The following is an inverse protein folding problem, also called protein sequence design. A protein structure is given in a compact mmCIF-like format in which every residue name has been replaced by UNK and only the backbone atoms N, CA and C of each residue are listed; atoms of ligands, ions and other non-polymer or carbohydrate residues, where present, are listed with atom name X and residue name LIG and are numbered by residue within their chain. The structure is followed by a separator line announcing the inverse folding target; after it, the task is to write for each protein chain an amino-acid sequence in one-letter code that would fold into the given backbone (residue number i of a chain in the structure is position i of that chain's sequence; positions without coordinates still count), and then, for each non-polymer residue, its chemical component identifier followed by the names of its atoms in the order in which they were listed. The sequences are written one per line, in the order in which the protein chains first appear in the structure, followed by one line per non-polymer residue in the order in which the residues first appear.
data_IF_629632648258
#
_entry.id   IF_629632648258
#
_cell.length_a   1.000
_cell.length_b   1.000
_cell.length_c   1.000
_cell.angle_alpha   90.00
_cell.angle_beta   90.00
_cell.angle_gamma   90.00
#
_symmetry.space_group_name_H-M   'P 1'
#
loop_
_entity.id
_entity.type
_entity.pdbx_description
1 polymer ?
#
# COMPACT_ATOMS: atom_id res chain seq x y z
N UNK A 1 -5.15 15.18 20.45
CA UNK A 1 -4.42 15.91 19.27
C UNK A 1 -5.89 15.07 17.90
N UNK A 2 -6.11 16.08 17.45
CA UNK A 2 -7.37 15.45 16.54
C UNK A 2 -6.20 15.28 15.06
N UNK A 3 -6.39 14.11 15.03
CA UNK A 3 -5.56 14.01 13.84
C UNK A 3 -6.35 14.39 12.21
N UNK A 4 -6.37 15.76 11.68
CA UNK A 4 -6.20 16.06 10.57
C UNK A 4 -5.54 15.74 9.58
N UNK A 5 -5.53 14.40 9.17
CA UNK A 5 -4.98 13.64 8.09
C UNK A 5 -5.84 14.06 6.90
N UNK A 6 -5.26 14.60 5.84
CA UNK A 6 -6.17 14.62 4.79
C UNK A 6 -5.31 13.74 4.11
N UNK A 7 -6.76 12.69 3.61
CA UNK A 7 -6.16 11.47 2.59
C UNK A 7 -5.38 11.41 1.30
N UNK A 8 -4.47 10.81 0.82
CA UNK A 8 -3.68 11.34 -0.64
C UNK A 8 -4.25 11.14 -1.51
N UNK A 9 -4.83 12.10 -2.54
CA UNK A 9 -5.23 11.63 -4.01
C UNK A 9 -6.73 11.74 -3.52
N UNK A 10 -8.00 12.34 -2.68
CA UNK A 10 -8.97 11.75 -2.08
C UNK A 10 -10.04 11.77 -3.39
N UNK A 11 -10.40 12.93 -4.26
CA UNK A 11 -11.03 13.25 -4.91
C UNK A 11 -10.66 12.42 -5.93
N UNK A 12 -9.50 12.44 -6.77
CA UNK A 12 -8.95 11.78 -7.63
C UNK A 12 -9.42 10.02 -7.71
N UNK A 13 -9.85 9.70 -5.79
CA UNK A 13 -9.77 8.10 -5.62
C UNK A 13 -11.48 8.09 -5.62
N UNK A 14 -12.58 9.35 -5.64
CA UNK A 14 -13.55 9.24 -5.14
C UNK A 14 -14.28 9.11 -6.84
N UNK A 15 -13.78 9.93 -7.75
CA UNK A 15 -13.62 10.04 -8.87
C UNK A 15 -13.80 9.09 -10.06
N UNK A 16 -11.98 8.39 -9.35
CA UNK A 16 -11.87 7.55 -10.09
C UNK A 16 -12.85 5.79 -9.69
N UNK A 17 -13.27 5.58 -8.23
CA UNK A 17 -13.96 4.69 -8.05
C UNK A 17 -15.29 4.61 -9.09
N UNK A 18 -15.92 5.72 -9.07
CA UNK A 18 -16.83 5.77 -9.91
C UNK A 18 -18.17 5.52 -9.28
N UNK A 19 -18.36 6.10 -7.91
CA UNK A 19 -19.33 5.69 -6.73
C UNK A 19 -20.79 5.84 -7.16
N UNK A 20 -21.12 4.91 -6.85
CA UNK A 20 -23.36 4.45 -6.84
C UNK A 20 -23.26 4.80 -5.73
N UNK A 21 -25.15 5.69 -5.22
CA UNK A 21 -25.27 5.64 -4.40
C UNK A 21 -25.91 4.65 -3.71
N UNK A 22 -25.59 3.23 -4.16
CA UNK A 22 -26.29 1.61 -3.75
C UNK A 22 -25.28 0.78 -3.57
N UNK A 23 -23.77 1.42 -3.88
CA UNK A 23 -22.77 0.23 -4.44
C UNK A 23 -21.99 0.13 -3.16
N UNK A 24 -21.85 -1.38 -3.14
CA UNK A 24 -20.60 -1.64 -2.02
C UNK A 24 -19.49 -1.57 -2.66
N UNK A 25 -18.31 -1.45 -1.64
CA UNK A 25 -17.28 -0.83 -1.74
C UNK A 25 -16.14 -1.56 -0.79
N UNK A 26 -15.30 -1.87 -0.91
CA UNK A 26 -13.98 -2.36 -0.29
C UNK A 26 -12.63 -1.50 0.10
N UNK A 27 -12.50 -0.83 1.51
CA UNK A 27 -11.24 -0.07 1.36
C UNK A 27 -10.18 -0.71 2.07
N UNK A 28 -9.45 -1.62 1.55
CA UNK A 28 -8.10 -2.33 1.91
C UNK A 28 -7.31 -1.99 2.91
N UNK A 29 -7.48 -0.56 3.30
CA UNK A 29 -6.28 0.23 3.76
C UNK A 29 -6.95 0.91 4.69
N UNK A 30 -7.88 0.63 5.43
CA UNK A 30 -8.38 1.82 6.42
C UNK A 30 -7.83 3.00 6.79
N UNK A 31 -6.66 2.52 7.29
CA UNK A 31 -5.50 3.65 8.08
C UNK A 31 -6.37 4.94 9.23
N UNK A 32 -6.49 5.57 8.84
CA UNK A 32 -7.31 6.87 9.27
C UNK A 32 -8.74 6.85 9.00
N UNK A 33 -9.08 6.05 8.33
CA UNK A 33 -10.54 6.42 7.94
C UNK A 33 -11.32 7.40 6.96
N UNK A 34 -9.76 8.09 6.37
CA UNK A 34 -10.16 8.98 5.78
C UNK A 34 -11.09 8.75 4.40
N UNK A 35 -10.38 7.65 3.43
CA UNK A 35 -10.87 7.85 2.15
C UNK A 35 -12.55 6.72 2.68
N UNK A 36 -12.56 6.10 3.67
CA UNK A 36 -13.54 5.28 3.79
C UNK A 36 -14.85 6.36 4.39
N UNK A 37 -14.42 6.96 4.78
CA UNK A 37 -16.00 7.97 5.60
C UNK A 37 -16.32 9.13 4.04
N UNK A 38 -15.09 9.12 3.24
CA UNK A 38 -15.58 9.96 2.30
C UNK A 38 -16.71 8.83 1.12
N UNK A 39 -16.10 7.92 0.89
CA UNK A 39 -16.90 7.08 0.06
C UNK A 39 -18.34 6.61 0.71
N UNK A 40 -18.24 6.60 2.28
CA UNK A 40 -19.97 6.21 2.54
C UNK A 40 -20.67 7.77 2.91
N UNK A 41 -20.28 8.73 2.53
CA UNK A 41 -21.21 10.46 2.81
C UNK A 41 -21.52 9.89 0.89
N UNK A 42 -20.44 9.91 -0.08
CA UNK A 42 -21.14 9.90 -1.37
C UNK A 42 -21.80 9.00 -1.79
N UNK A 43 -21.64 7.75 -0.79
CA UNK A 43 -22.79 6.80 -1.49
C UNK A 43 -24.13 6.32 -0.77
N UNK A 44 -23.97 7.65 0.15
CA UNK A 44 -25.41 7.63 1.21
C UNK A 44 -26.78 8.14 0.41
N UNK A 45 -27.88 7.57 1.21
CA UNK A 45 -27.77 6.62 1.73
C UNK A 45 -27.90 5.41 2.24
N UNK A 46 -27.69 4.29 0.89
CA UNK A 46 -27.81 3.00 0.95
C UNK A 46 -26.53 2.36 0.35
N UNK A 47 -25.01 3.05 0.25
CA UNK A 47 -24.17 2.61 -0.19
C UNK A 47 -23.13 2.09 0.98
N UNK A 48 -22.49 0.76 0.74
CA UNK A 48 -21.99 0.29 2.49
C UNK A 48 -20.31 0.26 1.75
N UNK A 49 -19.69 -0.19 2.96
CA UNK A 49 -18.65 -0.39 2.89
C UNK A 49 -18.11 -1.70 3.86
N UNK A 50 -16.76 -2.38 3.32
CA UNK A 50 -16.34 -3.46 3.90
C UNK A 50 -14.91 -2.39 4.02
N UNK A 51 -14.25 -2.03 5.64
CA UNK A 51 -13.30 -1.70 6.08
C UNK A 51 -12.10 -2.52 6.09
N UNK A 52 -10.92 -2.73 6.08
CA UNK A 52 -10.01 -3.54 6.77
C UNK A 52 -8.53 -2.93 6.93
N UNK A 53 -8.10 -3.29 7.87
CA UNK A 53 -6.50 -3.02 8.63
C UNK A 53 -5.81 -3.79 9.24
N UNK A 54 -4.41 -3.98 9.05
CA UNK A 54 -4.38 -5.06 9.68
C UNK A 54 -3.41 -4.57 11.20
N UNK A 55 -3.35 -3.08 11.32
CA UNK A 55 -3.21 -2.29 12.42
C UNK A 55 -4.04 -1.90 13.60
N UNK A 56 -4.33 -3.10 14.73
CA UNK A 56 -5.31 -2.90 15.75
C UNK A 56 -5.89 -1.62 16.12
N UNK A 57 -4.72 -0.63 16.09
CA UNK A 57 -4.54 0.83 16.46
C UNK A 57 -5.73 2.00 15.33
N UNK A 58 -5.26 1.20 13.73
CA UNK A 58 -6.10 1.64 12.83
C UNK A 58 -8.17 1.44 13.15
N UNK A 59 -7.88 0.11 12.80
CA UNK A 59 -9.62 -0.34 13.32
C UNK A 59 -10.14 0.31 14.32
N UNK A 60 -9.40 0.50 15.84
CA UNK A 60 -9.63 0.78 16.95
C UNK A 60 -10.26 2.51 16.63
N UNK A 61 -9.77 3.10 16.08
CA UNK A 61 -10.00 4.68 15.30
C UNK A 61 -10.92 4.51 14.53
N UNK A 62 -10.79 3.82 13.43
CA UNK A 62 -12.02 3.73 12.46
C UNK A 62 -13.10 3.33 12.83
N UNK A 63 -13.53 2.23 14.35
CA UNK A 63 -14.49 2.33 14.54
C UNK A 63 -15.33 2.99 15.14
N UNK A 64 -14.62 4.09 15.72
CA UNK A 64 -14.92 5.44 16.22
C UNK A 64 -15.42 6.46 15.30
N UNK A 65 -14.52 6.87 14.44
CA UNK A 65 -14.73 7.58 12.96
C UNK A 65 -15.89 7.29 12.03
N UNK A 66 -16.00 6.10 11.56
CA UNK A 66 -17.34 5.65 10.96
C UNK A 66 -18.18 5.19 11.59
N UNK A 67 -18.67 5.27 13.13
CA UNK A 67 -19.60 4.94 13.98
C UNK A 67 -20.77 5.34 13.66
N UNK A 68 -20.75 6.93 12.85
CA UNK A 68 -21.87 7.68 12.38
C UNK A 68 -22.66 7.11 11.09
N UNK A 69 -21.90 6.46 10.60
CA UNK A 69 -22.36 5.48 9.18
C UNK A 69 -23.46 3.75 10.12
N UNK A 70 -23.35 3.53 11.29
CA UNK A 70 -23.98 2.33 11.42
C UNK A 70 -23.73 1.30 11.22
N UNK A 71 -24.92 0.28 10.38
CA UNK A 71 -24.54 -0.72 9.99
C UNK A 71 -24.19 -0.91 8.08
N UNK A 72 -23.89 0.35 7.19
CA UNK A 72 -23.38 0.81 6.12
C UNK A 72 -22.04 0.14 6.15
N UNK A 73 -21.69 0.15 7.29
CA UNK A 73 -20.17 -0.58 7.56
C UNK A 73 -19.59 -1.32 8.48
N UNK A 74 -18.63 -2.27 7.44
CA UNK A 74 -18.25 -3.20 8.65
C UNK A 74 -16.49 -3.15 8.40
N UNK A 75 -16.10 -3.15 9.61
CA UNK A 75 -14.55 -3.42 9.90
C UNK A 75 -14.03 -4.18 10.05
N UNK A 76 -13.05 -4.73 9.60
CA UNK A 76 -12.06 -6.10 9.35
C UNK A 76 -11.03 -5.91 9.86
N UNK A 77 -10.80 -6.62 11.52
CA UNK A 77 -8.79 -6.89 11.45
C UNK A 77 -8.17 -7.85 10.96
N UNK A 78 -7.70 -7.31 9.64
CA UNK A 78 -7.15 -8.58 8.59
C UNK A 78 -6.71 -8.19 8.26
N UNK A 79 -5.35 -8.78 7.78
CA UNK A 79 -4.46 -8.38 6.19
C UNK A 79 -5.00 -8.38 4.42
N UNK A 80 -5.11 -7.63 4.13
CA UNK A 80 -5.69 -7.44 3.00
C UNK A 80 -5.04 -8.67 1.87
N UNK A 81 -4.17 -9.12 2.44
CA UNK A 81 -4.04 -10.59 2.22
C UNK A 81 -4.91 -11.22 1.47
N UNK A 82 -6.02 -11.60 2.86
CA UNK A 82 -6.43 -12.30 3.24
C UNK A 82 -8.28 -12.21 2.54
N UNK A 83 -8.26 -11.10 1.65
CA UNK A 83 -9.61 -10.52 1.52
C UNK A 83 -10.21 -11.45 0.49
N UNK A 84 -10.08 -12.44 -0.17
CA UNK A 84 -10.31 -13.74 -0.78
C UNK A 84 -11.60 -14.54 0.30
N UNK A 85 -10.93 -14.98 1.49
CA UNK A 85 -11.53 -15.99 2.29
C UNK A 85 -13.02 -14.78 3.44
N UNK A 86 -12.14 -13.51 3.10
CA UNK A 86 -12.78 -12.38 4.49
C UNK A 86 -14.40 -11.90 3.53
N UNK A 87 -13.72 -12.09 2.18
CA UNK A 87 -15.36 -11.80 1.26
C UNK A 87 -16.61 -12.91 1.45
N UNK A 88 -15.67 -13.89 1.60
CA UNK A 88 -16.42 -15.37 1.28
C UNK A 88 -16.71 -15.66 2.77
N UNK A 89 -16.63 -15.58 4.16
CA UNK A 89 -17.11 -15.09 5.49
C UNK A 89 -17.78 -14.54 5.67
N UNK A 90 -17.87 -13.04 4.74
CA UNK A 90 -18.94 -12.37 4.81
C UNK A 90 -19.80 -12.36 3.50
N UNK A 91 -20.25 -14.05 2.92
CA UNK A 91 -20.89 -13.99 1.84
C UNK A 91 -21.15 -13.13 0.92
N UNK A 92 -19.99 -12.03 0.42
CA UNK A 92 -19.95 -11.46 -0.48
C UNK A 92 -19.12 -11.97 -1.71
N UNK A 93 -19.78 -12.10 -2.70
CA UNK A 93 -19.70 -12.38 -4.12
C UNK A 93 -19.59 -11.05 -5.15
N UNK A 94 -19.97 -10.24 -5.24
CA UNK A 94 -19.55 -9.01 -6.08
C UNK A 94 -19.76 -8.20 -5.26
N UNK A 95 -18.62 -7.20 -5.46
CA UNK A 95 -18.49 -5.44 -5.25
C UNK A 95 -18.28 -4.85 -6.10
N UNK A 96 -18.73 -3.35 -6.17
CA UNK A 96 -18.22 -2.11 -6.77
C UNK A 96 -16.93 -1.68 -7.15
N UNK A 97 -16.67 -1.64 -6.04
CA UNK A 97 -15.00 -1.06 -6.58
C UNK A 97 -14.11 -1.85 -5.12
N UNK A 98 -12.78 -1.99 -5.45
CA UNK A 98 -11.75 -1.45 -4.07
C UNK A 98 -10.84 -0.63 -4.51
N UNK A 99 -10.57 0.10 -3.20
CA UNK A 99 -9.86 0.98 -2.87
C UNK A 99 -7.92 0.48 -2.18
N UNK A 100 -7.18 0.63 -2.36
CA UNK A 100 -5.90 0.31 -1.63
C UNK A 100 -5.12 1.66 -1.78
N UNK A 101 -4.62 2.29 -0.04
CA UNK A 101 -3.67 3.32 -0.02
C UNK A 101 -2.44 2.24 0.35
N UNK A 102 -1.79 2.11 -0.34
CA UNK A 102 -0.55 1.20 0.08
C UNK A 102 0.41 1.88 0.62
N UNK A 103 1.02 1.41 1.92
CA UNK A 103 1.89 1.76 2.50
C UNK A 103 1.77 2.06 3.96
N UNK A 104 2.97 2.81 4.76
CA UNK A 104 2.25 3.36 6.15
C UNK A 104 1.45 4.61 6.46
N UNK A 105 0.93 4.25 7.37
CA UNK A 105 -0.39 5.54 7.78
C UNK A 105 0.30 6.83 8.58
N UNK A 106 -0.33 7.18 8.14
CA UNK A 106 0.23 8.60 9.26
C UNK A 106 0.60 8.48 10.72
N UNK A 107 -0.65 7.65 11.19
CA UNK A 107 -0.43 7.45 12.92
C UNK A 107 1.25 6.34 13.14
N UNK A 108 1.12 5.38 12.00
CA UNK A 108 2.58 4.66 12.13
C UNK A 108 3.88 5.53 12.03
N UNK A 109 4.12 6.60 11.14
CA UNK A 109 5.01 7.45 10.92
C UNK A 109 5.19 8.56 12.59
N UNK A 110 4.35 9.15 12.73
CA UNK A 110 3.73 10.22 13.62
C UNK A 110 4.07 9.67 15.19
N UNK A 111 4.02 8.32 15.35
CA UNK A 111 4.05 7.32 16.61
C UNK A 111 6.19 6.79 16.65
N UNK A 112 6.68 7.46 17.31
CA UNK A 112 8.42 7.47 17.63
C UNK A 112 8.66 5.74 17.68
N UNK A 113 7.78 5.09 18.72
CA UNK A 113 7.13 3.93 19.09
C UNK A 113 6.99 2.74 18.57
N UNK A 114 6.44 3.11 17.36
CA UNK A 114 6.29 2.58 16.16
C UNK A 114 7.30 1.86 15.05
N UNK A 115 8.69 2.87 15.19
CA UNK A 115 9.90 2.34 14.61
C UNK A 115 9.98 3.02 13.32
N UNK A 116 9.14 3.34 12.43
CA UNK A 116 9.08 3.48 11.26
C UNK A 116 9.48 4.66 10.48
N UNK A 117 9.70 5.68 11.62
CA UNK A 117 10.44 6.98 11.18
C UNK A 117 12.15 7.23 11.76
N UNK A 118 13.19 7.92 10.78
CA UNK A 118 14.25 7.42 11.07
C UNK A 118 14.61 9.27 11.36
N UNK A 119 13.57 10.10 11.91
CA UNK A 119 13.60 11.47 12.30
C UNK A 119 14.11 11.16 13.48
N UNK A 120 13.72 10.39 14.59
CA UNK A 120 13.27 10.10 16.17
C UNK A 120 14.24 9.14 16.72
N UNK A 121 14.87 9.49 17.83
CA UNK A 121 15.17 7.83 18.03
C UNK A 121 14.58 7.42 19.32
N UNK A 122 14.24 5.94 18.20
CA UNK A 122 13.09 5.18 18.77
C UNK A 122 13.04 3.78 18.58
N UNK A 123 12.49 2.59 19.30
CA UNK A 123 12.66 1.05 19.48
C UNK A 123 12.67 0.40 17.61
N UNK A 124 13.58 0.07 16.95
CA UNK A 124 13.47 0.06 15.77
C UNK A 124 12.31 -1.76 15.39
N UNK A 125 11.09 -1.36 15.74
CA UNK A 125 10.35 -2.37 15.76
C UNK A 125 9.88 -2.16 14.39
N UNK A 126 8.99 -1.61 13.62
CA UNK A 126 8.57 -1.73 12.10
C UNK A 126 7.42 -2.57 11.85
N UNK A 127 7.13 -3.59 13.09
CA UNK A 127 5.91 -4.09 12.51
C UNK A 127 4.54 -3.65 11.89
N UNK A 128 4.09 -3.58 10.98
CA UNK A 128 2.57 -3.16 10.70
C UNK A 128 1.24 -3.62 11.80
N UNK A 129 1.78 -5.02 11.92
CA UNK A 129 0.34 -5.77 13.18
C UNK A 129 1.36 -6.62 13.86
N UNK A 130 1.22 -6.06 15.29
CA UNK A 130 2.20 -6.37 16.58
C UNK A 130 1.56 -7.35 17.39
N UNK A 131 0.01 -7.83 16.82
CA UNK A 131 -0.29 -9.06 17.46
C UNK A 131 0.38 -10.41 16.77
N UNK A 132 0.04 -10.30 15.69
CA UNK A 132 0.53 -11.78 14.80
C UNK A 132 2.63 -11.65 14.30
N UNK A 133 2.78 -10.67 14.67
CA UNK A 133 4.49 -10.36 13.92
C UNK A 133 5.22 -10.78 14.90
N UNK A 134 5.92 -11.56 15.43
CA UNK A 134 6.89 -11.75 16.02
C UNK A 134 8.72 -10.94 16.03
N UNK A 135 8.47 -11.21 14.38
CA UNK A 135 9.74 -10.50 14.79
C UNK A 135 9.74 -8.80 14.09
N UNK A 136 10.88 -8.39 14.62
CA UNK A 136 10.72 -6.73 14.71
C UNK A 136 11.57 -6.53 13.74
N UNK A 137 11.87 -5.00 13.11
CA UNK A 137 13.11 -4.98 12.19
C UNK A 137 14.31 -4.74 13.00
N UNK A 138 14.71 -5.13 14.11
CA UNK A 138 15.83 -4.74 14.99
C UNK A 138 16.22 -6.30 14.97
N UNK A 139 15.11 -7.06 14.99
CA UNK A 139 15.64 -8.39 15.39
C UNK A 139 16.25 -8.55 14.16
N UNK A 140 15.47 -8.28 12.71
CA UNK A 140 15.72 -8.63 11.11
C UNK A 140 17.12 -8.29 11.09
N UNK A 141 17.64 -7.29 11.63
CA UNK A 141 18.98 -6.44 11.85
C UNK A 141 19.99 -7.28 12.52
N UNK A 142 19.78 -7.64 13.68
CA UNK A 142 20.42 -8.44 14.62
C UNK A 142 20.64 -10.28 14.10
N UNK A 143 19.75 -10.81 13.48
CA UNK A 143 19.82 -11.98 13.24
C UNK A 143 20.53 -13.00 11.89
N UNK A 144 20.04 -11.36 10.64
CA UNK A 144 20.58 -11.76 9.45
C UNK A 144 21.96 -11.49 9.24
N UNK A 145 22.28 -12.53 7.95
CA UNK A 145 24.13 -11.93 7.89
C UNK A 145 23.90 -11.03 7.08
N UNK A 146 25.30 -10.83 7.36
CA UNK A 146 25.51 -9.19 6.33
C UNK A 146 25.09 -9.74 4.77
N UNK A 147 25.36 -10.57 3.73
CA UNK A 147 24.67 -11.10 2.96
C UNK A 147 23.20 -11.19 2.68
N UNK A 148 22.47 -11.77 3.56
CA UNK A 148 21.32 -11.10 3.62
C UNK A 148 20.81 -9.89 3.55
N UNK A 149 21.46 -8.87 4.56
CA UNK A 149 21.08 -7.72 4.93
C UNK A 149 21.07 -6.95 3.32
N UNK A 150 22.26 -6.98 2.85
CA UNK A 150 22.64 -6.23 1.49
C UNK A 150 21.94 -6.45 0.54
N UNK A 151 21.38 -7.85 0.11
CA UNK A 151 20.24 -8.33 -0.34
C UNK A 151 18.79 -7.43 -0.31
N UNK A 152 18.49 -7.62 0.89
CA UNK A 152 17.42 -6.91 1.48
C UNK A 152 17.12 -5.56 0.98
N UNK A 153 18.18 -4.94 1.44
CA UNK A 153 18.51 -3.57 1.50
C UNK A 153 18.82 -3.34 -0.21
N UNK A 154 19.49 -4.09 -1.36
CA UNK A 154 19.51 -3.74 -2.69
C UNK A 154 18.48 -3.87 -3.47
N UNK A 155 17.80 -5.62 -2.80
CA UNK A 155 16.36 -5.25 -3.69
C UNK A 155 15.11 -4.33 -3.22
N UNK A 156 14.77 -4.17 -1.77
CA UNK A 156 13.42 -3.45 -1.51
C UNK A 156 14.03 -1.65 -1.38
N UNK A 157 15.33 -1.42 -0.91
CA UNK A 157 15.78 0.28 -0.96
C UNK A 157 16.40 0.31 -2.22
N UNK A 158 16.39 -0.07 -3.26
CA UNK A 158 16.94 0.08 -4.52
C UNK A 158 18.11 0.98 -4.02
N UNK A 159 18.61 0.08 -3.34
CA UNK A 159 20.20 1.27 -2.49
C UNK A 159 21.34 0.65 -3.24
N UNK A 160 22.07 1.60 -4.17
CA UNK A 160 23.68 1.10 -4.82
C UNK A 160 24.73 0.59 -4.09
N UNK A 161 24.44 1.48 -2.71
CA UNK A 161 25.36 1.08 -1.62
C UNK A 161 25.18 0.20 -0.90
N UNK A 162 23.89 -1.07 -0.96
CA UNK A 162 23.74 -1.82 -0.01
C UNK A 162 25.05 -2.98 0.64
N UNK A 163 26.11 -3.02 0.05
CA UNK A 163 27.29 -4.15 0.66
C UNK A 163 28.48 -2.95 1.24
N UNK A 164 28.28 -1.63 1.60
CA UNK A 164 29.15 -1.06 2.46
C UNK A 164 28.56 -1.23 3.57
N UNK A 165 27.42 -1.44 4.09
CA UNK A 165 26.93 -1.25 5.48
C UNK A 165 27.00 -2.97 5.86
N UNK A 166 27.90 -2.72 7.24
CA UNK A 166 28.50 -3.80 7.51
C UNK A 166 28.16 -4.35 8.95
N UNK A 167 27.25 -3.55 9.70
CA UNK A 167 27.16 -3.37 11.09
C UNK A 167 25.37 -3.32 11.53
N UNK A 168 25.61 -3.63 12.56
CA UNK A 168 23.96 -3.68 13.07
C UNK A 168 23.36 -2.61 14.29
N UNK A 169 24.50 -1.81 14.36
CA UNK A 169 24.71 -0.58 15.75
C UNK A 169 23.49 0.65 15.38
N UNK A 170 23.93 1.24 15.95
CA UNK A 170 22.84 2.63 15.39
C UNK A 170 22.90 3.24 13.85
N UNK A 171 21.75 2.62 13.68
CA UNK A 171 21.62 2.06 11.85
C UNK A 171 21.36 3.48 11.63
N UNK A 172 20.89 4.51 11.54
CA UNK A 172 20.69 6.27 11.03
C UNK A 172 22.74 6.30 10.78
N UNK A 173 23.77 5.91 12.00
CA UNK A 173 24.79 6.43 11.89
C UNK A 173 25.76 5.80 11.12
N UNK A 174 25.69 3.92 11.10
CA UNK A 174 25.96 3.34 10.18
C UNK A 174 25.90 4.00 8.30
N UNK A 175 24.60 3.59 8.10
CA UNK A 175 24.15 4.31 7.07
C UNK A 175 24.94 5.38 6.54
N UNK A 176 24.63 6.43 7.36
CA UNK A 176 25.35 7.23 7.13
C UNK A 176 26.75 7.49 6.80
N UNK A 177 27.23 6.51 7.82
CA UNK A 177 29.24 6.29 7.57
C UNK A 177 29.77 5.30 6.09
N UNK A 178 28.85 4.89 6.05
CA UNK A 178 28.45 4.03 4.51
C UNK A 178 28.33 4.46 3.47
N UNK A 179 27.52 5.60 3.01
CA UNK A 179 27.29 5.71 2.27
C UNK A 179 28.14 7.24 1.79
N UNK A 180 28.81 7.51 0.70
CA UNK A 180 29.96 8.46 0.25
C UNK A 180 29.32 9.77 0.56
N UNK A 181 30.18 11.02 0.97
CA UNK A 181 29.51 12.17 1.26
C UNK A 181 28.91 12.85 -0.01
N UNK A 182 29.75 12.46 -1.26
CA UNK A 182 29.54 13.20 -2.45
C UNK A 182 27.56 13.32 -2.29
N UNK A 183 27.28 11.67 -2.39
CA UNK A 183 26.06 10.83 -2.26
C UNK A 183 25.20 11.52 -1.82
N UNK A 184 25.37 11.71 -0.92
CA UNK A 184 24.30 12.31 0.96
C UNK A 184 24.24 14.01 0.68
N UNK A 185 24.77 14.59 -0.24
CA UNK A 185 24.95 16.29 -1.01
C UNK A 185 23.27 16.83 -1.46
N UNK A 186 22.77 15.68 -2.76
CA UNK A 186 21.44 16.24 -3.46
C UNK A 186 20.57 14.63 -3.40
N UNK A 187 20.16 14.74 -3.02
CA UNK A 187 18.59 13.82 -2.52
C UNK A 187 17.91 13.79 -1.08
N UNK A 188 17.04 12.45 -1.23
CA UNK A 188 16.58 12.28 0.43
C UNK A 188 17.53 11.60 1.08
N UNK A 189 16.84 11.69 2.58
CA UNK A 189 17.80 11.48 3.80
C UNK A 189 18.50 10.12 3.67
N UNK A 190 19.71 10.14 3.41
CA UNK A 190 20.11 8.60 3.58
C UNK A 190 19.89 7.54 3.91
N UNK A 191 19.01 7.75 5.18
CA UNK A 191 18.72 6.48 5.89
C UNK A 191 16.85 6.12 5.01
N UNK A 192 16.25 6.55 4.24
CA UNK A 192 15.00 6.49 3.45
C UNK A 192 14.97 5.38 3.01
N UNK A 193 15.98 5.18 2.08
CA UNK A 193 15.69 3.24 1.60
C UNK A 193 16.36 2.29 1.80
N UNK A 194 16.98 2.69 3.26
CA UNK A 194 17.42 1.23 3.74
C UNK A 194 15.82 0.76 4.88
N UNK A 195 15.46 2.09 5.59
CA UNK A 195 14.52 2.25 6.44
C UNK A 195 12.97 1.52 5.18
N UNK A 196 13.05 2.21 4.25
CA UNK A 196 12.40 1.16 2.99
C UNK A 196 12.14 -0.30 3.10
N UNK A 197 13.19 -0.63 2.95
CA UNK A 197 13.83 -2.06 2.62
C UNK A 197 13.55 -2.85 3.50
N UNK A 198 14.22 -2.72 5.04
CA UNK A 198 13.60 -3.01 6.19
C UNK A 198 11.57 -3.11 6.31
N UNK A 199 11.20 -2.38 6.29
CA UNK A 199 9.77 -2.10 6.43
C UNK A 199 9.80 -3.17 5.32
N UNK A 200 9.83 -3.40 3.95
CA UNK A 200 9.12 -3.85 3.09
C UNK A 200 9.12 -5.74 3.49
N UNK A 201 10.52 -5.88 4.12
CA UNK A 201 10.61 -7.17 4.54
C UNK A 201 10.60 -7.55 5.74
N UNK A 202 10.39 -6.90 6.50
CA UNK A 202 9.59 -7.44 7.63
C UNK A 202 7.44 -7.66 7.67
N UNK A 203 7.56 -6.66 6.55
CA UNK A 203 5.90 -6.70 6.42
C UNK A 203 5.16 -7.56 4.99
N UNK A 204 6.38 -8.06 4.42
CA UNK A 204 6.10 -8.60 3.66
C UNK A 204 5.19 -7.81 1.95
N UNK A 205 5.57 -6.63 2.11
CA UNK A 205 4.44 -5.84 1.56
C UNK A 205 4.08 -6.34 0.23
N UNK A 206 5.40 -6.19 -0.99
CA UNK A 206 5.50 -7.02 -1.96
C UNK A 206 4.75 -7.92 -2.19
N UNK A 207 5.02 -9.16 -1.91
CA UNK A 207 4.73 -9.90 -2.10
C UNK A 207 2.96 -10.39 -2.07
N UNK A 208 2.50 -9.66 -1.31
CA UNK A 208 1.29 -9.35 -0.94
C UNK A 208 0.38 -8.71 -2.46
N UNK A 209 1.04 -7.51 -2.91
CA UNK A 209 0.25 -7.21 -3.55
C UNK A 209 0.61 -7.68 -5.16
N UNK A 210 1.52 -9.13 -5.33
CA UNK A 210 1.68 -9.79 -6.67
C UNK A 210 0.10 -10.48 -6.96
N UNK A 211 -0.32 -11.13 -5.85
CA UNK A 211 -1.67 -11.68 -5.50
C UNK A 211 -2.72 -11.25 -5.47
N UNK A 212 -3.10 -10.04 -4.70
CA UNK A 212 -4.00 -9.59 -4.30
C UNK A 212 -4.87 -8.54 -5.55
N UNK A 213 -4.34 -8.15 -6.25
CA UNK A 213 -5.32 -7.59 -8.03
C UNK A 213 -5.71 -8.87 -8.32
N UNK A 214 -5.36 -9.85 -8.76
CA UNK A 214 -5.91 -11.17 -9.09
C UNK A 214 -7.20 -11.36 -8.36
N UNK A 215 -6.91 -12.06 -7.37
CA UNK A 215 -8.03 -11.93 -6.28
C UNK A 215 -9.02 -10.30 -6.21
N UNK A 216 -8.76 -9.80 -5.86
CA UNK A 216 -10.09 -8.62 -6.30
C UNK A 216 -10.82 -8.86 -7.31
N UNK A 217 -9.61 -9.23 -8.55
CA UNK A 217 -10.54 -8.56 -9.64
C UNK A 217 -11.66 -9.69 -9.92
N UNK A 218 -11.37 -10.76 -9.35
CA UNK A 218 -12.80 -11.89 -9.10
C UNK A 218 -14.14 -11.37 -8.96
N UNK A 219 -13.93 -10.45 -7.57
CA UNK A 219 -14.94 -10.14 -7.10
C UNK A 219 -15.44 -8.93 -7.46
N UNK A 220 -14.91 -8.36 -8.56
CA UNK A 220 -15.81 -6.96 -8.98
C UNK A 220 -16.80 -7.23 -10.19
N UNK A 221 -17.64 -6.63 -9.81
CA UNK A 221 -18.95 -6.30 -11.05
C UNK A 221 -18.34 -5.94 -11.91
N UNK A 222 -19.15 -6.41 -13.16
CA UNK A 222 -18.77 -5.77 -14.40
C UNK A 222 -18.62 -4.35 -14.36
N UNK A 223 -17.31 -3.52 -14.61
CA UNK A 223 -17.73 -1.95 -14.44
C UNK A 223 -17.28 -1.16 -12.93
N UNK A 224 -17.51 -2.30 -12.15
CA UNK A 224 -16.45 -2.05 -10.82
C UNK A 224 -15.03 -1.68 -11.15
N UNK A 225 -14.21 -1.04 -9.78
CA UNK A 225 -12.70 -0.48 -10.34
C UNK A 225 -12.16 -0.85 -9.26
N UNK A 226 -10.43 -1.18 -9.73
CA UNK A 226 -9.93 -1.60 -8.39
C UNK A 226 -8.91 -0.03 -8.31
N UNK A 227 -8.76 0.56 -7.47
CA UNK A 227 -7.74 1.93 -7.66
C UNK A 227 -7.00 1.32 -6.64
N UNK A 228 -5.64 1.62 -6.57
CA UNK A 228 -4.59 1.53 -5.64
C UNK A 228 -3.39 2.85 -6.10
N UNK A 229 -3.17 3.40 -4.39
CA UNK A 229 -2.24 4.56 -4.44
C UNK A 229 -1.15 3.26 -3.84
N UNK A 230 0.37 4.10 -4.44
CA UNK A 230 2.06 3.43 -4.57
C UNK A 230 2.35 4.45 -4.10
N UNK A 231 3.19 4.20 -3.33
CA UNK A 231 4.23 5.55 -2.66
C UNK A 231 5.56 5.59 -3.07
N UNK A 232 6.05 4.16 -3.58
CA UNK A 232 7.36 3.67 -4.39
C UNK A 232 7.15 3.12 -5.22
N UNK A 233 8.51 3.11 -5.95
CA UNK A 233 8.94 2.67 -7.88
C UNK A 233 8.81 1.02 -7.56
N UNK A 234 8.93 0.18 -7.01
CA UNK A 234 8.32 -1.35 -6.43
C UNK A 234 7.24 -1.47 -6.62
N UNK A 235 6.40 -1.11 -5.83
CA UNK A 235 4.44 -0.91 -5.92
C UNK A 235 4.09 -1.15 -6.74
N UNK A 236 4.42 0.70 -7.65
CA UNK A 236 3.93 0.64 -8.70
C UNK A 236 4.20 0.23 -9.68
N UNK A 237 5.35 -0.90 -10.35
CA UNK A 237 6.26 -1.57 -10.88
C UNK A 237 5.54 -2.94 -10.86
N UNK A 238 5.13 -3.61 -9.97
CA UNK A 238 3.83 -4.64 -8.95
C UNK A 238 2.50 -4.15 -9.83
N UNK A 239 1.86 -3.41 -9.49
CA UNK A 239 0.40 -2.99 -9.60
C UNK A 239 0.66 -2.72 -11.44
N UNK A 240 1.08 -1.90 -12.07
CA UNK A 240 1.22 -2.13 -13.34
C UNK A 240 1.50 -3.40 -13.59
N UNK A 241 2.15 -4.14 -13.70
CA UNK A 241 2.18 -5.73 -14.31
C UNK A 241 1.14 -6.02 -14.23
N UNK A 242 0.43 -6.18 -13.04
CA UNK A 242 -0.84 -7.07 -12.61
C UNK A 242 -1.71 -6.61 -13.54
N UNK A 243 -2.10 -5.48 -13.75
CA UNK A 243 -2.99 -4.98 -14.47
C UNK A 243 -2.73 -5.00 -15.80
N UNK A 244 -1.63 -5.01 -16.22
CA UNK A 244 -1.29 -5.38 -17.95
C UNK A 244 -1.76 -7.01 -17.73
N UNK A 245 -1.16 -7.89 -17.32
CA UNK A 245 -1.44 -9.42 -17.20
C UNK A 245 -2.95 -10.01 -17.08
N UNK A 246 -3.57 -9.17 -16.52
CA UNK A 246 -5.00 -9.11 -15.91
C UNK A 246 -5.79 -8.56 -17.17
N UNK A 247 -5.22 -7.61 -18.70
CA UNK A 247 -5.73 -6.70 -19.07
C UNK A 247 -5.70 -7.88 -20.54
N UNK A 248 -4.97 -8.88 -20.41
CA UNK A 248 -4.51 -9.82 -21.58
C UNK A 248 -3.21 -9.31 -22.46
N UNK A 249 -2.86 -7.97 -22.39
CA UNK A 249 -1.38 -8.38 -22.75
C UNK A 249 -0.94 -8.88 -22.48
N UNK A 250 0.40 -9.41 -23.46
CA UNK A 250 0.95 -10.30 -23.45
C UNK A 250 2.61 -9.97 -22.70
N UNK A 251 3.02 -10.36 -21.97
CA UNK A 251 4.22 -10.20 -20.82
C UNK A 251 5.21 -11.26 -21.05
N UNK A 252 5.45 -12.30 -22.05
CA UNK A 252 6.16 -13.23 -22.90
C UNK A 252 7.35 -12.27 -22.99
N UNK A 253 8.75 -12.55 -22.56
CA UNK A 253 10.04 -12.17 -23.34
C UNK A 253 9.90 -11.29 -24.95
N UNK A 254 10.37 -10.08 -25.63
CA UNK A 254 10.24 -9.88 -26.95
C UNK A 254 11.06 -11.26 -27.32
N UNK A 255 12.05 -11.98 -27.31
CA UNK A 255 12.60 -12.71 -27.95
C UNK A 255 11.61 -14.14 -28.65
N UNK A 256 10.54 -14.24 -27.83
CA UNK A 256 9.66 -15.67 -27.80
C UNK A 256 8.87 -15.07 -29.26
N UNK A 257 8.74 -16.27 -30.44
CA UNK A 257 8.02 -15.75 -31.43
C UNK A 257 6.50 -15.82 -31.59
N UNK A 258 6.21 -16.57 -30.32
CA UNK A 258 4.96 -17.20 -30.22
C UNK A 258 4.28 -17.01 -28.60
N UNK A 259 3.27 -15.77 -28.38
CA UNK A 259 2.83 -15.95 -27.18
C UNK A 259 2.36 -16.97 -26.51
N UNK A 260 2.80 -17.48 -25.12
CA UNK A 260 2.28 -18.70 -24.22
C UNK A 260 1.61 -18.12 -22.78
N UNK A 261 1.72 -16.85 -22.49
CA UNK A 261 1.00 -16.17 -21.17
C UNK A 261 0.17 -16.57 -21.27
N UNK A 262 -1.12 -16.59 -22.28
CA UNK A 262 -2.46 -17.16 -21.81
C UNK A 262 -3.12 -15.87 -20.66
N UNK A 263 -2.28 -14.66 -20.58
CA UNK A 263 -3.06 -13.86 -19.86
C UNK A 263 -4.68 -13.37 -20.21
N UNK A 264 -5.37 -13.84 -18.82
CA UNK A 264 -6.70 -13.15 -19.01
C UNK A 264 -7.03 -12.25 -19.24
N UNK A 265 -7.93 -11.44 -19.73
CA UNK A 265 -8.74 -10.42 -20.24
C UNK A 265 -9.63 -10.17 -19.29
N UNK A 266 -9.52 -9.65 -17.77
CA UNK A 266 -10.33 -9.39 -17.05
C UNK A 266 -10.49 -7.99 -16.65
N UNK A 267 -9.47 -7.09 -16.79
CA UNK A 267 -9.34 -5.84 -16.92
C UNK A 267 -9.73 -5.24 -17.94
N UNK A 268 -9.71 -3.77 -17.80
CA UNK A 268 -9.52 -2.73 -19.00
C UNK A 268 -8.85 -1.67 -18.08
N UNK A 269 -7.21 -1.28 -18.38
CA UNK A 269 -6.76 -0.23 -17.71
C UNK A 269 -7.27 1.04 -18.03
N UNK A 270 -7.56 1.40 -17.11
CA UNK A 270 -8.52 2.76 -16.92
C UNK A 270 -7.03 4.00 -17.01
N UNK A 271 -6.25 4.07 -16.22
CA UNK A 271 -5.13 5.04 -16.14
C UNK A 271 -3.35 4.71 -17.11
N UNK A 272 -3.31 4.81 -18.46
CA UNK A 272 -2.00 4.58 -18.43
C UNK A 272 -0.94 4.91 -18.17
N UNK A 273 -1.22 6.23 -17.85
CA UNK A 273 -0.04 6.92 -17.24
C UNK A 273 -0.67 7.35 -15.37
N UNK A 274 0.29 7.20 -13.93
CA UNK A 274 -0.30 7.16 -12.73
C UNK A 274 -1.06 8.39 -12.87
N UNK A 275 -1.95 8.96 -12.22
CA UNK A 275 -2.47 10.24 -11.45
C UNK A 275 -2.03 10.38 -10.41
N UNK A 276 -1.29 11.59 -10.82
CA UNK A 276 -0.03 12.04 -9.06
C UNK A 276 -0.62 13.31 -8.61
N UNK A 277 -0.63 13.70 -7.50
CA UNK A 277 -0.89 14.65 -6.77
C UNK A 277 -0.80 15.97 -7.27
N UNK A 278 -1.78 17.08 -7.40
CA UNK A 278 -1.62 18.12 -7.58
C UNK A 278 -0.17 18.94 -6.85
N UNK A 279 0.37 20.08 -7.40
CA UNK A 279 1.34 21.19 -6.66
C UNK A 279 0.75 21.60 -5.36
N UNK A 280 -0.56 21.41 -5.70
CA UNK A 280 -1.37 22.79 -3.79
C UNK A 280 -1.51 21.56 -2.84
N UNK A 281 -1.50 20.19 -3.40
CA UNK A 281 -1.77 19.07 -2.72
C UNK A 281 -0.11 18.43 -1.84
N UNK A 282 0.91 18.72 -2.54
CA UNK A 282 2.25 18.35 -2.28
C UNK A 282 2.37 19.76 -1.31
N UNK A 283 2.35 20.30 -1.48
CA UNK A 283 2.34 21.81 -0.25
C UNK A 283 1.41 21.90 1.01
N UNK A 284 0.48 21.53 0.85
CA UNK A 284 -0.65 21.47 2.03
C UNK A 284 -0.30 19.65 2.82
N UNK A 285 0.17 18.65 1.79
CA UNK A 285 0.10 17.08 2.50
C UNK A 285 2.14 16.79 1.73
N UNK A 286 2.97 17.07 1.91
CA UNK A 286 4.42 16.85 1.59
C UNK A 286 4.77 14.98 1.50
N UNK A 287 3.78 14.44 2.47
CA UNK A 287 3.65 12.89 2.39
C UNK A 287 2.94 12.30 0.64
N UNK A 288 2.42 13.12 -0.01
CA UNK A 288 1.74 13.00 -1.24
C UNK A 288 2.69 13.02 -2.27
N UNK A 289 3.81 13.69 -1.92
CA UNK A 289 4.66 13.61 -3.39
C UNK A 289 5.19 12.85 -4.40
N UNK A 290 5.19 11.04 -3.51
CA UNK A 290 5.62 10.24 -4.20
C UNK A 290 4.51 9.68 -4.74
N UNK A 291 3.01 10.03 -4.56
CA UNK A 291 1.63 9.12 -4.35
C UNK A 291 1.99 9.10 -6.05
N UNK A 292 0.88 7.63 -6.22
CA UNK A 292 0.81 7.63 -7.99
C UNK A 292 -0.54 6.98 -7.30
N UNK A 293 -1.69 7.10 -8.25
CA UNK A 293 -3.15 5.97 -8.31
C UNK A 293 -3.11 5.68 -9.53
N UNK A 294 -3.18 4.17 -9.26
CA UNK A 294 -3.76 3.53 -10.84
C UNK A 294 -5.00 3.15 -10.31
N UNK A 295 -5.70 2.52 -12.02
CA UNK A 295 -6.88 2.43 -11.52
C UNK A 295 -7.28 1.58 -13.11
N UNK A 296 -8.36 -0.06 -12.71
CA UNK A 296 -8.29 -0.78 -13.87
C UNK A 296 -9.72 -1.02 -13.35
N UNK A 297 -10.84 -1.36 -14.44
CA UNK A 297 -11.67 -1.61 -14.30
C UNK A 297 -12.02 -3.12 -14.99
N UNK A 298 -13.38 -3.78 -14.09
CA UNK A 298 -13.66 -4.89 -14.47
C UNK A 298 -14.49 -5.12 -16.17
N UNK A 299 -13.84 -5.75 -16.82
CA UNK A 299 -14.61 -5.96 -18.30
C UNK A 299 -15.30 -6.30 -18.31
N UNK A 300 -16.74 -5.98 -19.53
CA UNK A 300 -18.28 -6.58 -19.72
C UNK A 300 -17.62 -8.27 -19.95
N UNK A 301 -18.44 -9.37 -19.69
CA UNK A 301 -18.00 -10.89 -20.06
C UNK A 301 -19.29 -10.80 -21.55
#
# INVERSE_FOLDING_TARGET
MEFYHVPVLLEECMEMLNLKSDGLYVDCTMGGAGHSREILKRTSPRGRLIALDQDETAVAHGRERLKEFGERVTIVHDNFKNIKSILEDLEITEVDGFLFDIGVSSYQLDNAERGFSYMEDAPLDMRMDRESQTITAADLVNTKSREELADIIFQFGEERWAKRIESTGELVQIIKKAIPAGARKDGPHPAKRTFQALRIAINNELEVLESVVADTATFLKPGGRICVITFHSLEDRIIKNQYRKLSGVCTCPPSLPICRCNNPRLLKIITGKPIVPSEREVRENPRARSAKLRVAERVLN
#
